data_IF_380918712572
#
_entry.id   IF_380918712572
#
_cell.length_a   1.000
_cell.length_b   1.000
_cell.length_c   1.000
_cell.angle_alpha   90.00
_cell.angle_beta   90.00
_cell.angle_gamma   90.00
#
_symmetry.space_group_name_H-M   'P 1'
#
loop_
_entity.id
_entity.type
_entity.pdbx_description
1 polymer ?
#
# COMPACT_ATOMS: atom_id res chain seq x y z
N UNK A 1 41.90 -5.78 -8.80
CA UNK A 1 41.38 -6.77 -9.48
C UNK A 1 40.16 -7.14 -9.43
N UNK A 2 39.29 -6.96 -10.77
CA UNK A 2 37.82 -7.02 -10.81
C UNK A 2 36.86 -8.34 -10.61
N UNK A 3 35.63 -8.16 -9.92
CA UNK A 3 34.91 -8.99 -9.81
C UNK A 3 34.90 -10.08 -10.67
N UNK A 4 34.91 -9.83 -12.31
CA UNK A 4 34.86 -10.44 -13.58
C UNK A 4 35.81 -11.55 -13.53
N UNK A 5 37.14 -11.14 -12.89
CA UNK A 5 38.24 -11.87 -12.88
C UNK A 5 37.82 -13.55 -11.88
N UNK A 6 37.91 -12.68 -10.24
CA UNK A 6 37.34 -14.03 -9.79
C UNK A 6 35.78 -14.83 -9.98
N UNK A 7 34.90 -14.53 -10.89
CA UNK A 7 33.90 -15.26 -11.63
C UNK A 7 34.10 -16.29 -12.28
N UNK A 8 35.06 -15.01 -13.52
CA UNK A 8 35.82 -16.18 -14.39
C UNK A 8 36.84 -16.84 -13.72
N UNK A 9 37.91 -16.68 -12.80
CA UNK A 9 38.39 -18.07 -12.24
C UNK A 9 37.42 -18.92 -11.44
N UNK A 10 36.88 -18.84 -10.92
CA UNK A 10 35.78 -19.67 -10.12
C UNK A 10 35.02 -20.92 -11.55
N UNK A 11 34.77 -20.00 -12.31
CA UNK A 11 34.25 -20.44 -13.62
C UNK A 11 35.17 -21.47 -14.43
N UNK A 12 36.32 -20.71 -14.36
CA UNK A 12 37.62 -21.94 -14.88
C UNK A 12 37.98 -22.90 -14.11
N UNK A 13 37.82 -22.78 -12.83
CA UNK A 13 38.38 -23.74 -11.93
C UNK A 13 37.46 -25.16 -11.82
N UNK A 14 35.54 -24.26 -12.16
CA UNK A 14 34.83 -25.83 -12.10
C UNK A 14 34.76 -26.32 -13.26
N UNK A 15 35.38 -26.00 -14.75
CA UNK A 15 35.71 -26.76 -15.73
C UNK A 15 37.18 -27.39 -15.65
N UNK A 16 37.72 -27.69 -14.79
CA UNK A 16 39.37 -28.06 -14.31
C UNK A 16 39.64 -28.71 -13.31
N UNK A 17 38.48 -29.08 -12.06
CA UNK A 17 38.41 -30.05 -11.44
C UNK A 17 36.90 -30.85 -11.17
N UNK A 18 37.40 -32.36 -10.87
CA UNK A 18 36.43 -33.30 -10.74
C UNK A 18 35.42 -32.51 -9.76
N UNK A 19 33.81 -32.19 -10.18
CA UNK A 19 32.74 -32.56 -10.03
C UNK A 19 32.81 -32.70 -8.07
N UNK A 20 32.77 -31.18 -7.67
CA UNK A 20 32.28 -31.46 -6.35
C UNK A 20 31.22 -30.05 -7.11
N UNK A 21 30.24 -30.23 -6.89
CA UNK A 21 29.24 -29.17 -7.23
C UNK A 21 29.40 -27.52 -6.22
N UNK A 22 30.38 -27.13 -6.46
CA UNK A 22 30.38 -25.49 -6.17
C UNK A 22 29.24 -24.73 -6.72
N UNK A 23 28.12 -24.50 -6.01
CA UNK A 23 26.72 -23.66 -6.55
C UNK A 23 27.28 -22.48 -6.31
N UNK A 24 27.73 -21.72 -7.30
CA UNK A 24 27.73 -20.41 -7.80
C UNK A 24 25.99 -19.71 -7.84
N UNK A 25 25.84 -18.79 -6.71
CA UNK A 25 24.10 -18.64 -6.48
C UNK A 25 24.11 -17.94 -7.98
N UNK A 26 23.08 -18.13 -8.60
CA UNK A 26 21.85 -17.26 -9.79
C UNK A 26 22.19 -16.04 -9.23
N UNK A 27 22.60 -15.27 -8.31
CA UNK A 27 22.77 -13.83 -8.24
C UNK A 27 23.92 -13.49 -8.49
N UNK A 28 24.63 -14.46 -8.08
CA UNK A 28 26.12 -14.01 -8.47
C UNK A 28 26.29 -13.93 -10.24
N UNK A 29 26.07 -14.88 -10.93
CA UNK A 29 26.07 -14.89 -12.43
C UNK A 29 25.52 -13.48 -12.88
N UNK A 30 24.17 -13.58 -12.73
CA UNK A 30 23.44 -12.08 -13.16
C UNK A 30 23.95 -10.67 -12.67
N UNK A 31 24.67 -10.44 -11.29
CA UNK A 31 25.19 -9.57 -10.84
C UNK A 31 26.54 -9.43 -11.92
N UNK A 32 27.07 -10.46 -11.78
CA UNK A 32 28.49 -10.45 -12.67
C UNK A 32 28.16 -10.20 -14.57
N UNK A 33 27.37 -10.12 -15.12
CA UNK A 33 26.72 -10.13 -16.36
C UNK A 33 26.03 -8.38 -16.23
N UNK A 34 25.70 -7.81 -15.33
CA UNK A 34 24.90 -6.52 -15.19
C UNK A 34 26.05 -5.58 -15.05
N UNK A 35 26.97 -6.08 -13.94
CA UNK A 35 28.46 -5.56 -14.23
C UNK A 35 29.06 -5.09 -15.86
N UNK A 36 29.15 -6.13 -16.34
CA UNK A 36 29.95 -5.87 -17.76
C UNK A 36 28.77 -5.32 -18.72
N UNK A 37 27.49 -5.36 -18.64
CA UNK A 37 26.78 -4.35 -19.15
C UNK A 37 26.58 -2.88 -18.73
N UNK A 38 26.75 -2.79 -18.20
CA UNK A 38 27.15 -1.61 -17.09
C UNK A 38 28.48 -1.03 -17.62
N UNK A 39 29.61 -1.19 -17.96
CA UNK A 39 30.83 -0.95 -18.65
C UNK A 39 30.48 -0.97 -20.06
N UNK A 40 29.87 -2.08 -20.90
CA UNK A 40 30.30 -1.80 -22.07
C UNK A 40 28.74 -1.68 -22.74
N UNK A 41 27.96 -0.84 -22.45
CA UNK A 41 26.72 -0.94 -23.14
C UNK A 41 25.68 0.24 -21.99
N UNK A 42 26.37 0.86 -21.25
CA UNK A 42 25.91 2.02 -20.79
C UNK A 42 24.95 3.11 -21.47
N UNK A 43 25.24 3.70 -22.65
CA UNK A 43 24.82 4.62 -23.47
C UNK A 43 23.21 3.39 -23.73
N UNK A 44 23.28 2.39 -24.26
CA UNK A 44 21.75 1.33 -24.72
C UNK A 44 21.38 1.21 -23.11
N UNK A 45 21.64 0.68 -21.90
CA UNK A 45 20.88 1.18 -20.43
C UNK A 45 20.14 2.47 -20.50
N UNK A 46 20.73 3.54 -20.71
CA UNK A 46 20.07 4.70 -20.44
C UNK A 46 19.30 5.37 -22.07
N UNK A 47 19.42 4.93 -22.90
CA UNK A 47 17.76 4.65 -23.57
C UNK A 47 16.87 4.06 -23.01
N UNK A 48 17.33 2.77 -22.71
CA UNK A 48 16.36 2.44 -22.62
C UNK A 48 15.32 2.89 -21.07
N UNK A 49 16.01 3.52 -19.98
CA UNK A 49 15.90 3.86 -18.78
C UNK A 49 15.00 5.50 -19.10
N UNK A 50 15.57 6.28 -20.26
CA UNK A 50 14.50 7.13 -21.08
C UNK A 50 13.32 6.64 -21.64
N UNK A 51 13.20 5.20 -21.75
CA UNK A 51 11.90 4.61 -22.38
C UNK A 51 12.27 5.29 -24.10
N UNK A 52 13.44 5.66 -24.58
CA UNK A 52 13.64 5.86 -26.31
C UNK A 52 13.73 4.48 -26.85
N UNK A 53 13.94 3.26 -26.35
CA UNK A 53 14.52 2.05 -26.95
C UNK A 53 13.64 1.22 -26.15
N UNK A 54 13.08 -0.27 -26.52
CA UNK A 54 12.90 -1.18 -25.80
C UNK A 54 13.65 -2.02 -24.91
N UNK A 55 13.51 -2.74 -23.75
CA UNK A 55 14.32 -3.62 -23.44
C UNK A 55 15.10 -4.58 -23.94
N UNK A 56 13.97 -5.23 -24.95
CA UNK A 56 14.66 -6.32 -25.90
C UNK A 56 15.77 -5.52 -26.77
N UNK A 57 16.07 -4.87 -26.98
CA UNK A 57 17.48 -3.87 -27.44
C UNK A 57 18.77 -4.34 -26.88
N UNK A 58 18.33 -4.88 -25.56
CA UNK A 58 19.46 -5.31 -24.99
C UNK A 58 19.82 -6.62 -24.48
N UNK A 59 18.96 -7.57 -25.25
CA UNK A 59 18.98 -9.07 -24.97
C UNK A 59 20.18 -9.71 -25.89
N UNK A 60 20.32 -8.81 -26.75
CA UNK A 60 21.49 -9.48 -27.52
C UNK A 60 22.83 -9.02 -27.23
N UNK A 61 22.63 -8.07 -26.69
CA UNK A 61 24.46 -7.63 -25.63
C UNK A 61 24.56 -8.95 -24.59
N UNK A 62 23.26 -9.10 -23.60
CA UNK A 62 23.27 -10.06 -22.53
C UNK A 62 24.03 -11.48 -23.10
N UNK A 63 22.97 -12.23 -24.50
CA UNK A 63 23.18 -12.95 -25.13
C UNK A 63 24.75 -13.24 -25.38
N UNK A 64 25.51 -12.73 -25.95
CA UNK A 64 26.83 -12.19 -26.31
C UNK A 64 27.94 -12.03 -25.36
N UNK A 65 27.31 -11.52 -24.18
CA UNK A 65 28.40 -11.66 -22.72
C UNK A 65 27.92 -13.33 -21.91
N UNK A 66 27.26 -13.50 -21.61
CA UNK A 66 26.63 -15.44 -21.60
C UNK A 66 27.14 -16.47 -22.79
N UNK A 67 27.44 -15.85 -24.08
CA UNK A 67 28.40 -16.73 -24.60
C UNK A 67 30.00 -16.34 -24.47
N UNK A 68 30.48 -15.17 -24.11
CA UNK A 68 31.68 -14.73 -23.93
C UNK A 68 32.52 -15.54 -23.09
N UNK A 69 31.70 -15.52 -21.41
CA UNK A 69 31.89 -16.10 -20.03
C UNK A 69 31.96 -17.48 -19.73
N UNK A 70 30.56 -17.98 -20.88
CA UNK A 70 30.84 -19.49 -20.67
C UNK A 70 30.21 -20.22 -19.11
N UNK A 71 29.21 -18.89 -18.82
CA UNK A 71 28.74 -19.47 -17.35
C UNK A 71 28.23 -20.79 -17.73
N UNK A 72 29.13 -21.94 -17.20
CA UNK A 72 27.92 -23.21 -16.85
C UNK A 72 26.88 -22.65 -16.44
N UNK A 73 25.91 -23.55 -17.43
CA UNK A 73 24.39 -22.77 -17.01
C UNK A 73 23.63 -23.87 -15.71
N UNK A 74 23.89 -23.62 -14.49
CA UNK A 74 23.61 -23.97 -13.26
C UNK A 74 21.86 -24.67 -13.16
N UNK A 75 21.61 -25.29 -13.71
CA UNK A 75 19.80 -25.63 -13.69
C UNK A 75 18.98 -24.61 -14.62
N UNK A 76 19.39 -23.97 -15.44
CA UNK A 76 18.57 -22.63 -16.11
C UNK A 76 18.87 -22.18 -17.67
N UNK A 77 17.66 -22.33 -18.13
CA UNK A 77 18.21 -22.33 -19.63
C UNK A 77 18.28 -20.81 -19.74
N UNK A 78 18.75 -20.67 -21.20
CA UNK A 78 19.53 -19.20 -21.38
C UNK A 78 18.63 -18.13 -21.42
N UNK A 79 17.03 -18.58 -22.26
CA UNK A 79 15.87 -17.50 -21.77
C UNK A 79 15.78 -17.08 -20.42
N UNK A 80 15.64 -17.80 -19.33
CA UNK A 80 15.57 -17.65 -18.07
C UNK A 80 16.63 -16.52 -17.54
N UNK A 81 18.04 -17.24 -17.80
CA UNK A 81 18.82 -15.76 -17.70
C UNK A 81 18.87 -14.66 -17.94
N UNK A 82 18.50 -14.68 -19.55
CA UNK A 82 18.69 -12.99 -19.98
C UNK A 82 17.56 -12.43 -19.06
N UNK A 83 16.23 -12.58 -18.76
CA UNK A 83 15.03 -12.02 -18.63
C UNK A 83 15.47 -12.10 -17.04
N UNK A 84 16.19 -12.80 -16.20
CA UNK A 84 16.76 -12.35 -14.94
C UNK A 84 17.84 -11.38 -15.01
N UNK A 85 18.55 -11.15 -15.72
CA UNK A 85 19.63 -10.17 -16.02
C UNK A 85 18.48 -8.66 -16.31
N UNK A 86 17.59 -8.84 -17.54
CA UNK A 86 17.03 -7.37 -17.56
C UNK A 86 16.11 -6.98 -15.96
N UNK A 87 15.48 -8.22 -15.26
CA UNK A 87 15.12 -8.29 -13.95
C UNK A 87 16.04 -7.09 -13.06
N UNK A 88 16.83 -7.72 -13.28
CA UNK A 88 18.04 -6.89 -12.50
C UNK A 88 18.64 -6.03 -12.68
N UNK A 89 18.71 -5.42 -13.96
CA UNK A 89 18.63 -4.03 -14.61
C UNK A 89 17.89 -2.87 -14.20
N UNK A 90 16.44 -3.50 -14.47
CA UNK A 90 15.29 -2.49 -14.94
C UNK A 90 14.35 -2.82 -13.58
N UNK A 91 14.08 -3.94 -12.74
CA UNK A 91 13.19 -4.31 -12.12
C UNK A 91 13.86 -4.57 -10.49
N UNK A 92 13.03 -5.44 -10.20
CA UNK A 92 14.04 -6.28 -8.57
C UNK A 92 14.63 -7.33 -8.59
N UNK A 93 15.34 -7.32 -9.47
CA UNK A 93 16.25 -8.64 -9.90
C UNK A 93 15.88 -10.01 -9.54
N UNK A 94 15.95 -11.32 -8.91
CA UNK A 94 15.57 -11.89 -8.78
C UNK A 94 14.01 -12.52 -7.79
N UNK A 95 14.01 -11.50 -7.09
CA UNK A 95 13.39 -11.80 -6.82
C UNK A 95 11.86 -11.00 -7.54
N UNK A 96 11.42 -10.75 -9.13
CA UNK A 96 11.01 -10.16 -9.23
C UNK A 96 9.76 -11.31 -10.19
N UNK A 97 10.32 -12.40 -10.38
CA UNK A 97 9.25 -13.46 -10.49
C UNK A 97 8.72 -13.45 -9.38
N UNK A 98 8.98 -13.22 -8.20
CA UNK A 98 7.56 -13.58 -7.34
C UNK A 98 6.74 -12.34 -7.18
N UNK A 99 7.20 -11.36 -7.13
CA UNK A 99 6.64 -9.99 -7.67
C UNK A 99 5.22 -10.23 -8.92
N UNK A 100 5.76 -10.76 -9.96
CA UNK A 100 4.66 -11.17 -10.90
C UNK A 100 4.06 -11.79 -10.46
N UNK A 101 4.28 -13.26 -9.37
CA UNK A 101 3.02 -14.20 -9.16
C UNK A 101 1.52 -13.15 -8.98
N UNK A 102 0.61 -14.25 -9.78
CA UNK A 102 -0.48 -13.52 -9.16
C UNK A 102 -1.27 -13.92 -7.80
N UNK A 103 -2.00 -12.78 -7.21
CA UNK A 103 -2.18 -13.03 -5.81
C UNK A 103 -0.60 -12.57 -5.10
N UNK A 104 0.82 -12.20 -5.65
CA UNK A 104 1.05 -11.75 -4.64
C UNK A 104 1.07 -10.57 -3.93
N UNK A 105 0.89 -10.70 -2.85
CA UNK A 105 1.04 -9.61 -1.75
C UNK A 105 1.97 -8.51 -1.24
N UNK A 106 3.35 -9.76 -0.78
CA UNK A 106 4.34 -9.44 -0.69
C UNK A 106 5.43 -10.56 -0.55
N UNK A 107 6.84 -9.87 -0.34
CA UNK A 107 8.52 -10.83 -0.22
C UNK A 107 8.98 -10.47 1.03
N UNK A 108 9.14 -11.24 1.58
CA UNK A 108 10.23 -11.16 2.94
C UNK A 108 11.34 -11.66 2.98
N UNK A 109 12.33 -10.85 2.91
CA UNK A 109 13.75 -11.70 2.93
C UNK A 109 14.26 -11.24 4.61
N UNK A 110 14.64 -12.64 5.25
CA UNK A 110 15.43 -12.20 6.77
C UNK A 110 16.18 -13.03 6.19
N UNK A 111 17.37 -13.15 5.35
CA UNK A 111 18.77 -13.44 5.15
C UNK A 111 18.88 -14.19 3.56
N UNK A 112 20.19 -14.21 3.21
CA UNK A 112 20.57 -14.82 1.92
C UNK A 112 19.73 -15.88 1.06
N UNK A 113 19.37 -16.27 2.23
CA UNK A 113 18.83 -18.30 1.85
C UNK A 113 17.31 -17.94 2.55
N UNK A 114 16.87 -17.16 2.64
CA UNK A 114 15.62 -17.22 4.33
C UNK A 114 14.31 -16.30 3.44
N UNK A 115 14.32 -16.37 2.10
CA UNK A 115 13.21 -15.66 1.49
C UNK A 115 11.57 -16.47 1.30
N UNK A 116 10.56 -15.27 1.69
CA UNK A 116 9.28 -15.69 1.83
C UNK A 116 8.11 -15.08 0.50
N UNK A 117 7.46 -15.92 0.45
CA UNK A 117 6.65 -14.93 -0.40
C UNK A 117 5.25 -15.22 0.09
N UNK A 118 4.16 -13.76 0.15
CA UNK A 118 2.57 -14.02 0.52
C UNK A 118 1.56 -13.79 -0.37
N UNK A 119 1.44 -14.95 -0.78
CA UNK A 119 0.34 -15.11 -2.36
C UNK A 119 -1.07 -15.39 -1.22
N UNK A 120 -1.73 -14.69 -1.92
CA UNK A 120 -3.38 -14.38 -1.17
C UNK A 120 -3.03 -14.54 0.04
N UNK A 121 -3.52 -15.41 1.34
CA UNK A 121 -3.48 -15.64 2.64
C UNK A 121 -2.34 -16.56 3.04
N UNK A 122 -1.40 -17.40 2.27
CA UNK A 122 -0.79 -18.07 2.40
C UNK A 122 1.18 -17.42 2.45
N UNK A 123 1.85 -17.92 3.48
CA UNK A 123 2.66 -17.66 3.57
C UNK A 123 3.63 -19.08 3.08
N UNK A 124 4.65 -18.82 2.13
CA UNK A 124 5.60 -20.06 1.22
C UNK A 124 7.25 -19.53 1.26
N UNK A 125 7.70 -20.50 1.81
CA UNK A 125 8.83 -20.29 1.68
C UNK A 125 9.48 -20.56 0.15
N UNK A 126 10.39 -19.83 -0.42
CA UNK A 126 10.77 -20.25 -1.76
C UNK A 126 12.30 -20.02 -1.88
N UNK A 127 12.86 -20.78 -3.13
CA UNK A 127 14.08 -21.51 -3.27
C UNK A 127 15.09 -20.62 -3.50
N UNK A 128 14.59 -18.68 -3.53
CA UNK A 128 15.78 -17.91 -3.79
C UNK A 128 16.88 -18.05 -2.90
N UNK A 129 17.95 -17.65 -3.21
CA UNK A 129 19.16 -17.62 -2.50
C UNK A 129 20.13 -16.50 -3.06
N UNK A 130 20.88 -15.50 -2.37
CA UNK A 130 21.45 -14.65 -2.67
C UNK A 130 23.08 -14.75 -2.42
N UNK A 131 23.14 -15.93 -2.08
CA UNK A 131 24.41 -16.57 -1.71
C UNK A 131 25.18 -15.80 -0.55
N UNK A 132 25.16 -14.49 -0.04
CA UNK A 132 26.20 -14.41 0.65
C UNK A 132 25.33 -13.14 1.56
N UNK A 133 25.25 -12.53 2.68
CA UNK A 133 25.01 -11.63 3.21
C UNK A 133 25.63 -9.97 2.33
N UNK A 134 26.83 -10.39 2.20
CA UNK A 134 27.47 -8.93 0.84
C UNK A 134 26.39 -9.12 0.04
N UNK A 135 26.28 -10.02 -0.53
CA UNK A 135 25.21 -9.65 -1.72
C UNK A 135 23.94 -9.40 -1.87
N UNK A 136 23.01 -9.61 -0.38
CA UNK A 136 22.14 -9.57 -0.13
C UNK A 136 21.97 -7.70 0.22
N UNK A 137 23.37 -7.21 0.79
CA UNK A 137 23.71 -6.03 1.54
C UNK A 137 23.69 -5.52 -0.09
N UNK A 138 24.72 -5.67 -1.18
CA UNK A 138 24.58 -4.93 -2.60
C UNK A 138 23.02 -4.60 -3.23
N UNK A 139 22.26 -5.96 -2.94
CA UNK A 139 20.74 -5.61 -3.40
C UNK A 139 20.20 -4.49 -2.56
N UNK A 140 20.37 -4.41 -1.84
CA UNK A 140 19.76 -3.43 -1.11
C UNK A 140 19.98 -1.97 -1.08
N UNK A 141 21.45 -1.73 -1.34
CA UNK A 141 22.22 -0.77 -2.14
C UNK A 141 21.80 -0.08 -3.57
N UNK A 142 21.14 -1.29 -4.32
CA UNK A 142 20.92 -1.29 -5.54
C UNK A 142 19.97 -0.54 -5.50
N UNK A 143 18.44 -1.46 -4.71
CA UNK A 143 17.57 -0.36 -4.76
C UNK A 143 17.49 0.80 -3.97
N UNK A 144 18.42 1.11 -2.91
CA UNK A 144 18.47 2.54 -2.67
C UNK A 144 18.94 3.05 -4.33
N UNK A 145 19.77 3.16 -5.04
CA UNK A 145 20.58 3.53 -5.60
C UNK A 145 19.16 3.94 -6.83
N UNK A 146 18.52 3.09 -7.04
CA UNK A 146 17.09 2.67 -8.04
C UNK A 146 16.18 3.71 -7.89
N UNK A 147 15.64 3.93 -6.70
CA UNK A 147 14.40 4.35 -5.78
C UNK A 147 14.66 5.80 -5.28
N UNK A 148 16.05 5.86 -4.95
CA UNK A 148 16.91 7.76 -4.64
C UNK A 148 16.62 7.35 -3.18
N UNK A 149 16.52 6.21 -2.56
CA UNK A 149 15.98 6.43 -1.07
C UNK A 149 17.57 6.35 -0.69
N UNK A 150 17.22 6.92 0.78
CA UNK A 150 18.94 6.93 1.92
C UNK A 150 18.47 5.89 2.74
N UNK A 151 19.64 4.70 2.52
CA UNK A 151 19.97 3.89 3.67
C UNK A 151 21.39 4.12 3.97
N UNK A 152 22.01 3.70 5.12
CA UNK A 152 23.31 3.62 5.43
C UNK A 152 23.47 3.33 6.54
N UNK A 153 24.57 3.13 7.72
CA UNK A 153 25.12 2.98 9.25
C UNK A 153 24.08 3.87 10.07
N UNK A 154 23.78 5.13 9.82
CA UNK A 154 22.94 6.28 10.43
C UNK A 154 21.82 6.24 10.15
N UNK A 155 21.61 5.55 9.12
CA UNK A 155 19.85 5.41 8.61
C UNK A 155 20.07 4.24 8.14
N UNK A 156 19.38 3.29 9.87
CA UNK A 156 19.69 1.09 8.77
C UNK A 156 18.43 1.26 8.60
N UNK A 157 17.82 2.00 8.74
CA UNK A 157 16.14 1.64 8.62
C UNK A 157 15.33 2.51 7.58
N UNK A 158 15.01 2.11 6.50
CA UNK A 158 14.42 3.25 5.71
C UNK A 158 12.87 2.65 4.46
N UNK A 159 12.40 2.89 4.26
CA UNK A 159 10.85 2.90 3.37
C UNK A 159 11.25 3.92 2.12
N UNK A 160 11.33 2.62 1.19
CA UNK A 160 11.43 2.95 -0.17
C UNK A 160 10.20 2.87 -1.15
N UNK A 161 9.97 3.80 -1.87
CA UNK A 161 9.01 3.41 -2.86
C UNK A 161 9.25 2.86 -3.90
N UNK A 162 8.08 2.38 -4.88
CA UNK A 162 8.44 2.13 -6.21
C UNK A 162 6.60 2.13 -6.75
N UNK A 163 6.50 3.83 -7.18
CA UNK A 163 5.43 3.73 -7.80
C UNK A 163 4.75 3.29 -8.83
N UNK A 164 5.85 2.71 -9.86
CA UNK A 164 5.59 2.00 -11.08
C UNK A 164 4.99 0.56 -11.11
N UNK A 165 5.65 0.04 -10.05
CA UNK A 165 5.44 -1.53 -9.34
C UNK A 165 4.33 -1.17 -7.98
N UNK A 166 4.04 0.21 -7.78
CA UNK A 166 3.36 -0.09 -6.62
C UNK A 166 3.78 -1.27 -5.26
N UNK A 167 4.89 -0.61 -5.21
CA UNK A 167 5.39 -1.78 -4.09
C UNK A 167 6.03 -0.65 -2.98
N UNK A 168 5.96 -1.43 -1.84
CA UNK A 168 6.55 -0.32 -0.75
C UNK A 168 7.56 -1.49 -0.31
N UNK A 169 8.44 -0.83 0.04
CA UNK A 169 9.88 -1.81 -0.16
C UNK A 169 10.77 -1.16 1.69
N UNK A 170 10.54 -1.96 2.45
CA UNK A 170 11.39 -1.38 3.86
C UNK A 170 12.56 -2.72 4.11
N UNK A 171 13.09 -1.48 3.90
CA UNK A 171 14.94 -1.78 4.09
C UNK A 171 15.36 -1.87 5.24
N UNK A 172 16.14 -2.79 6.08
CA UNK A 172 17.14 -2.45 7.72
C UNK A 172 18.41 -3.52 7.47
N UNK A 173 19.34 -2.28 7.56
CA UNK A 173 20.72 -3.35 7.98
C UNK A 173 21.15 -3.26 9.19
N UNK A 174 22.34 -3.27 9.13
CA UNK A 174 23.23 -3.09 10.72
C UNK A 174 23.59 -1.60 10.99
N UNK A 175 23.21 -1.28 12.11
CA UNK A 175 23.55 -2.12 13.30
C UNK A 175 21.92 -2.52 13.92
N UNK A 176 21.10 -2.13 13.17
CA UNK A 176 20.13 -2.68 13.64
C UNK A 176 19.55 -3.99 13.35
N UNK A 177 20.00 -4.57 12.08
CA UNK A 177 19.92 -5.96 11.84
C UNK A 177 21.14 -6.33 11.90
N UNK A 178 21.44 -7.09 13.04
CA UNK A 178 22.68 -7.22 13.57
C UNK A 178 23.08 -8.92 13.03
N UNK A 179 21.70 -9.58 12.78
CA UNK A 179 22.37 -10.78 12.05
C UNK A 179 22.19 -11.19 10.70
N UNK A 180 21.53 -10.18 9.72
CA UNK A 180 21.49 -9.90 8.27
C UNK A 180 20.75 -8.70 7.68
N UNK A 181 20.77 -8.02 6.67
CA UNK A 181 20.26 -7.20 6.10
C UNK A 181 18.95 -8.26 5.90
N UNK A 182 17.21 -7.40 6.06
CA UNK A 182 16.29 -7.90 5.80
C UNK A 182 15.74 -7.03 4.65
N UNK A 183 14.76 -7.39 3.93
CA UNK A 183 13.76 -6.50 3.26
C UNK A 183 12.30 -6.68 2.65
N UNK A 184 11.67 -6.36 3.18
CA UNK A 184 10.10 -6.16 2.99
C UNK A 184 9.93 -5.77 1.82
N UNK A 185 8.82 -6.61 0.88
CA UNK A 185 8.49 -5.79 -0.11
C UNK A 185 7.05 -6.07 0.16
N UNK A 186 6.31 -5.00 0.12
CA UNK A 186 4.50 -5.20 0.45
C UNK A 186 4.09 -4.78 -0.68
N UNK A 187 3.29 -5.48 -1.66
CA UNK A 187 2.79 -5.28 -2.93
C UNK A 187 1.11 -4.37 -2.80
N UNK A 188 0.92 -3.12 -3.12
CA UNK A 188 -0.14 -2.92 -3.49
C UNK A 188 -1.24 -3.60 -4.83
N UNK A 189 -1.81 -3.98 -4.27
CA UNK A 189 -2.52 -4.88 -5.72
C UNK A 189 -3.25 -3.74 -6.10
N UNK A 190 -2.92 -3.01 -7.20
CA UNK A 190 -3.62 -2.25 -8.06
C UNK A 190 -5.12 -2.46 -8.66
N UNK A 191 -5.67 -3.48 -8.50
CA UNK A 191 -6.43 -3.87 -9.10
C UNK A 191 -7.68 -3.18 -8.01
N UNK A 192 -8.61 -2.15 -8.67
CA UNK A 192 -9.80 -1.68 -7.88
C UNK A 192 -11.45 -2.48 -8.04
N UNK A 193 -11.14 -2.49 -7.08
CA UNK A 193 -12.56 -3.28 -6.87
C UNK A 193 -13.63 -2.48 -6.67
N UNK A 194 -14.83 -3.40 -8.03
CA UNK A 194 -16.06 -2.42 -7.62
C UNK A 194 -16.81 -2.80 -6.40
N UNK A 195 -17.85 -2.14 -5.88
CA UNK A 195 -18.75 -2.42 -4.72
C UNK A 195 -19.36 -3.61 -4.87
N UNK A 196 -19.51 -4.49 -6.34
CA UNK A 196 -20.23 -5.51 -7.08
C UNK A 196 -19.13 -6.93 -6.84
N UNK A 197 -17.58 -6.20 -6.97
CA UNK A 197 -16.65 -7.49 -6.41
C UNK A 197 -16.70 -7.63 -4.61
N UNK A 198 -16.58 -6.84 -4.43
CA UNK A 198 -16.62 -6.67 -3.29
C UNK A 198 -18.29 -7.44 -2.53
N UNK A 199 -19.15 -7.60 -2.56
CA UNK A 199 -20.15 -8.42 -2.50
C UNK A 199 -20.12 -9.45 -2.68
N UNK A 200 -19.46 -9.72 -4.16
CA UNK A 200 -19.15 -11.15 -4.87
C UNK A 200 -18.31 -12.04 -4.25
N UNK A 201 -16.93 -11.20 -2.97
CA UNK A 201 -16.13 -11.72 -2.65
C UNK A 201 -16.78 -11.86 -0.94
N UNK A 202 -18.22 -11.61 -0.77
CA UNK A 202 -19.01 -11.39 0.58
C UNK A 202 -18.45 -10.70 1.49
N UNK A 203 -17.31 -9.78 1.34
CA UNK A 203 -17.40 -8.02 2.55
C UNK A 203 -18.89 -7.77 2.86
N UNK A 204 -19.96 -7.81 2.44
CA UNK A 204 -21.21 -7.25 2.77
C UNK A 204 -21.86 -7.91 1.64
N UNK A 205 -23.28 -7.57 2.18
CA UNK A 205 -24.69 -8.17 1.28
C UNK A 205 -25.06 -7.00 -0.03
N UNK A 206 -25.50 -6.99 -1.06
CA UNK A 206 -26.14 -6.15 -2.24
C UNK A 206 -26.66 -4.91 -1.67
N UNK A 207 -27.89 -4.78 -0.44
CA UNK A 207 -28.30 -4.16 0.40
C UNK A 207 -27.36 -3.41 0.56
N UNK A 208 -26.88 -3.83 1.70
CA UNK A 208 -25.83 -2.86 2.31
C UNK A 208 -24.44 -2.64 1.52
N UNK A 209 -23.88 -3.00 0.45
CA UNK A 209 -23.25 -2.05 -0.32
C UNK A 209 -24.21 -0.82 -0.85
N UNK A 210 -25.71 -1.14 -1.69
CA UNK A 210 -26.43 -0.17 -1.83
C UNK A 210 -26.58 0.92 -1.02
N UNK A 211 -27.00 0.97 0.32
CA UNK A 211 -26.74 1.61 1.38
C UNK A 211 -25.86 2.35 1.73
N UNK A 212 -24.62 1.90 1.51
CA UNK A 212 -23.45 2.60 1.75
C UNK A 212 -23.06 3.39 0.76
N UNK A 213 -23.04 3.39 -0.54
CA UNK A 213 -23.16 3.94 -1.07
C UNK A 213 -24.18 4.59 -1.24
N UNK A 214 -25.38 5.29 -0.92
CA UNK A 214 -26.54 5.93 -0.43
C UNK A 214 -25.95 7.17 0.32
N UNK A 215 -25.05 6.46 1.43
CA UNK A 215 -24.11 7.72 2.62
C UNK A 215 -23.70 8.30 1.65
N UNK A 216 -22.45 7.96 0.88
CA UNK A 216 -21.03 7.89 0.52
C UNK A 216 -21.58 9.00 -0.42
N UNK A 217 -22.66 8.88 -1.29
CA UNK A 217 -23.40 9.81 -2.45
C UNK A 217 -24.10 11.37 -1.49
N UNK A 218 -24.37 10.94 -0.98
CA UNK A 218 -25.22 12.05 0.52
C UNK A 218 -24.55 13.04 0.59
N UNK A 219 -23.02 12.85 0.97
CA UNK A 219 -22.21 13.71 1.59
C UNK A 219 -21.81 13.29 3.01
N UNK A 220 -22.20 11.69 3.48
CA UNK A 220 -21.97 11.61 4.73
C UNK A 220 -20.43 11.37 5.41
N UNK A 221 -20.16 12.05 6.21
CA UNK A 221 -19.14 12.20 6.86
C UNK A 221 -18.63 10.55 7.69
N UNK A 222 -17.63 9.69 6.58
CA UNK A 222 -17.72 8.30 6.54
C UNK A 222 -16.35 7.90 7.25
N UNK A 223 -16.82 7.04 8.98
CA UNK A 223 -14.84 7.00 9.31
C UNK A 223 -15.23 4.82 9.26
N UNK A 224 -13.88 4.36 8.67
CA UNK A 224 -13.69 3.08 8.03
C UNK A 224 -12.86 2.45 9.31
N UNK A 225 -13.42 1.89 10.53
CA UNK A 225 -12.11 1.52 11.61
C UNK A 225 -12.47 -0.05 11.16
N UNK A 226 -11.45 -0.76 11.15
CA UNK A 226 -10.83 -2.02 11.44
C UNK A 226 -9.65 -2.67 12.03
N UNK A 227 -8.97 -3.63 11.72
CA UNK A 227 -7.50 -4.40 12.01
C UNK A 227 -6.50 -3.63 10.73
N UNK A 228 -5.20 -3.93 10.82
CA UNK A 228 -4.48 -3.37 9.79
C UNK A 228 -4.76 -5.05 8.37
N UNK A 229 -4.61 -4.61 6.93
CA UNK A 229 -5.15 -5.64 6.17
C UNK A 229 -6.75 -6.33 6.13
N UNK A 230 -7.96 -5.58 7.14
CA UNK A 230 -9.07 -5.54 7.28
C UNK A 230 -9.70 -5.76 5.78
N UNK A 231 -9.35 -4.77 4.78
CA UNK A 231 -9.78 -4.05 3.45
C UNK A 231 -10.51 -2.85 4.02
N UNK A 232 -10.07 -2.06 4.60
CA UNK A 232 -10.57 -0.52 4.88
C UNK A 232 -10.08 -0.01 3.78
N UNK A 233 -8.90 0.16 3.32
CA UNK A 233 -8.56 1.43 2.00
C UNK A 233 -9.17 0.67 0.47
N UNK A 234 -9.48 -0.41 0.44
CA UNK A 234 -10.73 -1.57 -0.28
C UNK A 234 -11.83 -0.64 -0.46
N UNK A 235 -12.61 -0.99 0.53
CA UNK A 235 -14.05 -0.43 0.87
C UNK A 235 -13.99 0.96 0.66
N UNK A 236 -13.28 1.85 0.85
CA UNK A 236 -13.16 3.56 0.74
C UNK A 236 -12.85 3.82 -0.50
N UNK A 237 -12.23 3.14 -1.43
CA UNK A 237 -11.79 3.26 -2.49
C UNK A 237 -12.87 2.92 -3.24
N UNK A 238 -13.34 1.84 -3.35
CA UNK A 238 -14.84 1.15 -4.17
C UNK A 238 -16.21 2.50 -4.05
N UNK A 239 -16.15 2.89 -2.79
CA UNK A 239 -17.33 4.09 -2.19
C UNK A 239 -16.60 5.00 -3.45
N UNK A 240 -15.25 5.70 -3.32
CA UNK A 240 -14.55 7.20 -3.96
C UNK A 240 -14.77 6.90 -5.29
N UNK A 241 -15.02 5.77 -6.07
CA UNK A 241 -14.91 5.42 -7.35
C UNK A 241 -16.36 5.80 -7.66
N UNK A 242 -17.29 5.07 -6.91
CA UNK A 242 -18.54 5.35 -7.22
C UNK A 242 -19.39 6.61 -7.31
N UNK A 243 -18.80 7.48 -7.04
CA UNK A 243 -18.72 9.10 -7.18
C UNK A 243 -19.34 9.93 -8.19
N UNK A 244 -19.63 10.58 -8.42
CA UNK A 244 -20.18 11.38 -9.86
C UNK A 244 -19.07 11.89 -9.91
N UNK A 245 -18.58 12.34 -11.32
CA UNK A 245 -17.56 12.43 -11.78
C UNK A 245 -16.86 13.90 -11.73
N UNK A 246 -18.45 14.49 -11.27
CA UNK A 246 -18.08 15.96 -11.01
C UNK A 246 -17.90 16.33 -9.76
N UNK A 247 -17.68 15.73 -8.54
CA UNK A 247 -17.42 15.53 -7.69
C UNK A 247 -15.49 15.77 -7.31
N UNK A 248 -14.82 16.27 -7.04
CA UNK A 248 -13.85 16.91 -6.74
C UNK A 248 -12.77 16.47 -5.22
N UNK A 249 -12.69 14.93 -5.52
CA UNK A 249 -11.94 14.43 -4.49
C UNK A 249 -10.36 14.88 -4.56
N UNK A 250 -9.85 14.53 -3.16
CA UNK A 250 -8.59 15.28 -3.07
C UNK A 250 -8.47 13.80 -1.43
N UNK A 251 -7.49 13.15 -1.81
CA UNK A 251 -7.16 12.06 -1.20
C UNK A 251 -5.17 12.74 -0.68
N UNK A 252 -5.40 12.35 0.40
CA UNK A 252 -4.16 12.70 1.64
C UNK A 252 -3.37 11.47 2.01
N UNK A 253 -2.61 10.68 1.96
CA UNK A 253 -1.76 9.53 2.38
C UNK A 253 -0.44 9.77 2.50
N UNK A 254 -0.44 8.88 3.91
CA UNK A 254 1.57 8.91 3.61
C UNK A 254 1.66 8.03 2.72
N UNK A 255 1.35 7.16 2.17
CA UNK A 255 2.06 6.37 0.84
C UNK A 255 0.86 6.35 0.43
N UNK A 256 1.19 5.78 -1.09
CA UNK A 256 -0.25 5.50 -2.05
C UNK A 256 -0.59 4.19 -1.92
N UNK A 257 -1.82 4.17 -2.14
CA UNK A 257 -2.78 3.20 -1.71
C UNK A 257 -4.46 3.17 -2.35
N UNK A 258 -4.90 4.29 -2.80
CA UNK A 258 -5.89 4.39 -3.22
C UNK A 258 -5.99 4.16 -4.93
N UNK A 259 -4.69 4.64 -5.42
CA UNK A 259 -4.73 4.83 -6.86
C UNK A 259 -6.07 5.06 -7.70
N UNK A 260 -6.69 5.71 -7.27
CA UNK A 260 -8.07 6.25 -8.00
C UNK A 260 -8.18 6.56 -9.41
N UNK A 261 -9.26 6.09 -10.39
CA UNK A 261 -9.15 6.43 -11.75
C UNK A 261 -10.12 7.25 -11.22
N UNK A 262 -11.01 7.72 -11.05
CA UNK A 262 -11.95 8.76 -10.80
C UNK A 262 -11.69 10.30 -11.51
N UNK A 263 -12.03 10.71 -12.64
CA UNK A 263 -11.00 11.85 -12.97
C UNK A 263 -11.19 13.08 -12.80
N UNK A 264 -11.64 13.46 -11.34
CA UNK A 264 -11.75 14.14 -10.69
C UNK A 264 -10.96 14.75 -9.49
N UNK A 265 -9.74 13.38 -9.23
CA UNK A 265 -9.30 13.12 -8.13
C UNK A 265 -7.62 13.27 -8.29
N UNK A 266 -7.67 14.30 -7.22
CA UNK A 266 -6.18 14.88 -6.97
C UNK A 266 -5.53 14.11 -5.66
N UNK A 267 -4.65 13.31 -6.11
CA UNK A 267 -4.47 12.46 -4.94
C UNK A 267 -2.58 12.69 -4.62
N UNK A 268 -2.43 13.42 -3.68
CA UNK A 268 -1.08 13.56 -2.87
C UNK A 268 -0.88 12.72 -1.45
N UNK A 269 0.55 12.77 -1.69
CA UNK A 269 1.18 11.56 -0.53
C UNK A 269 2.06 12.72 0.14
N UNK A 270 2.23 12.62 1.51
CA UNK A 270 3.12 13.27 2.37
C UNK A 270 4.46 13.17 1.66
N UNK A 271 5.15 14.39 2.19
CA UNK A 271 6.96 14.24 2.27
C UNK A 271 7.50 14.85 3.65
N UNK A 272 8.23 13.56 4.07
CA UNK A 272 9.45 13.77 5.25
C UNK A 272 10.31 14.43 4.33
N UNK A 273 10.59 15.95 5.29
CA UNK A 273 12.41 15.69 4.46
C UNK A 273 12.87 16.00 5.99
N UNK A 274 13.87 14.91 5.97
CA UNK A 274 14.80 14.72 6.76
C UNK A 274 16.09 15.11 6.95
N UNK A 275 16.41 16.05 5.74
CA UNK A 275 17.95 16.74 5.58
C UNK A 275 17.60 18.68 5.73
N UNK A 276 16.12 18.97 5.96
CA UNK A 276 16.48 20.34 6.44
C UNK A 276 15.44 21.01 5.57
N UNK A 277 14.68 20.76 4.37
CA UNK A 277 13.88 21.22 4.01
C UNK A 277 12.51 21.52 4.40
N UNK A 278 11.28 21.84 3.90
CA UNK A 278 9.96 21.92 4.36
C UNK A 278 9.74 20.52 3.92
N UNK A 279 8.70 20.27 5.44
CA UNK A 279 8.05 18.59 5.15
C UNK A 279 6.73 19.15 4.82
N UNK A 280 5.73 18.24 4.04
CA UNK A 280 4.71 18.23 4.09
C UNK A 280 3.91 16.90 4.24
N UNK A 281 3.36 17.42 5.50
CA UNK A 281 2.08 16.53 6.48
C UNK A 281 0.58 16.66 5.83
N UNK A 282 -0.19 14.99 6.51
CA UNK A 282 -1.51 15.45 6.04
C UNK A 282 -2.53 17.11 6.98
N UNK A 283 -1.87 17.52 7.93
CA UNK A 283 -2.11 19.00 7.95
C UNK A 283 -1.72 19.91 7.42
N UNK A 284 -0.95 19.99 7.18
CA UNK A 284 -0.73 20.89 5.62
C UNK A 284 -1.54 20.81 4.00
N UNK A 285 -0.93 19.58 4.00
CA UNK A 285 -1.88 18.86 2.66
C UNK A 285 -2.97 19.30 2.64
N UNK A 286 -4.13 18.96 3.83
CA UNK A 286 -5.38 19.87 4.16
C UNK A 286 -5.44 21.44 4.10
N UNK A 287 -4.85 22.32 4.48
CA UNK A 287 -4.77 23.32 4.70
C UNK A 287 -4.99 24.01 2.83
N UNK A 288 -3.70 23.20 2.34
CA UNK A 288 -3.85 23.86 1.40
C UNK A 288 -5.13 23.32 0.54
N UNK A 289 -5.35 22.42 0.61
CA UNK A 289 -7.04 21.87 0.22
C UNK A 289 -7.59 22.62 0.63
N UNK A 290 -8.36 23.47 1.34
CA UNK A 290 -9.50 24.63 1.60
C UNK A 290 -9.33 25.48 0.63
N UNK A 291 -8.14 25.90 -0.44
CA UNK A 291 -7.91 26.78 -1.10
C UNK A 291 -7.97 26.23 -2.73
N UNK A 292 -8.29 25.28 -2.66
CA UNK A 292 -8.43 24.31 -3.83
C UNK A 292 -9.78 24.00 -4.49
N UNK A 293 -10.85 24.51 -4.36
CA UNK A 293 -12.17 23.79 -4.08
C UNK A 293 -12.44 22.70 -4.14
N UNK A 294 -12.11 22.14 -3.28
CA UNK A 294 -12.18 20.09 -2.87
C UNK A 294 -14.00 20.17 -2.55
N UNK A 295 -14.67 18.97 -2.59
CA UNK A 295 -15.79 18.53 -2.39
C UNK A 295 -16.12 17.43 -1.27
N UNK A 296 -14.55 16.49 -1.41
CA UNK A 296 -14.51 15.39 -0.62
C UNK A 296 -13.07 15.43 -0.38
N UNK A 297 -13.01 15.50 0.86
CA UNK A 297 -11.34 15.35 1.44
C UNK A 297 -10.97 13.43 2.35
N UNK A 298 -10.54 12.89 1.72
CA UNK A 298 -10.59 11.79 2.24
C UNK A 298 -9.06 12.06 2.33
N UNK A 299 -8.66 11.51 3.92
CA UNK A 299 -7.60 10.79 4.63
C UNK A 299 -7.26 9.39 5.15
N UNK A 300 -6.09 9.01 3.90
CA UNK A 300 -5.83 7.33 3.89
C UNK A 300 -6.22 6.76 4.95
N UNK A 301 -5.60 6.99 6.46
CA UNK A 301 -5.91 6.88 7.95
C UNK A 301 -5.01 7.42 8.46
N UNK A 302 -5.88 8.02 9.57
CA UNK A 302 -5.24 8.90 10.84
C UNK A 302 -5.10 8.20 11.74
N UNK A 303 -3.68 8.37 12.51
CA UNK A 303 -2.68 7.33 13.52
C UNK A 303 -2.65 8.20 14.93
N UNK A 304 -2.74 9.59 14.73
CA UNK A 304 -1.81 10.84 15.48
C UNK A 304 -2.39 11.67 15.35
N UNK A 305 -2.04 12.85 15.66
CA UNK A 305 -2.25 14.31 15.90
C UNK A 305 -2.85 14.71 14.67
N UNK A 306 -2.79 14.23 13.35
CA UNK A 306 -3.25 14.55 12.56
C UNK A 306 -4.90 14.57 12.38
N UNK A 307 -5.55 13.92 13.22
CA UNK A 307 -6.85 13.79 13.56
C UNK A 307 -7.20 15.05 14.13
N UNK A 308 -7.07 15.83 14.61
CA UNK A 308 -7.32 17.19 14.78
C UNK A 308 -7.72 18.10 13.89
N UNK A 309 -6.91 18.04 12.75
CA UNK A 309 -7.08 19.04 11.55
C UNK A 309 -8.17 18.36 10.66
N UNK A 310 -8.65 16.70 10.68
CA UNK A 310 -9.44 16.13 9.81
C UNK A 310 -10.71 16.14 10.81
N UNK A 311 -10.69 16.36 11.73
CA UNK A 311 -11.92 16.33 12.54
C UNK A 311 -12.23 17.87 12.75
N UNK A 312 -11.64 19.01 12.72
CA UNK A 312 -12.08 20.28 12.51
C UNK A 312 -12.23 20.34 11.08
N UNK A 313 -11.92 19.73 9.96
CA UNK A 313 -12.12 20.36 8.63
C UNK A 313 -13.88 19.93 8.47
N UNK A 314 -14.01 18.56 8.87
CA UNK A 314 -15.48 18.21 9.07
C UNK A 314 -16.20 18.65 9.70
N UNK A 315 -15.76 18.98 10.79
CA UNK A 315 -16.76 20.24 11.82
C UNK A 315 -16.81 21.73 11.33
N UNK A 316 -16.13 21.76 10.30
CA UNK A 316 -16.32 23.39 9.65
C UNK A 316 -17.54 23.04 8.58
N UNK A 317 -17.42 21.60 8.28
CA UNK A 317 -18.78 21.79 7.27
C UNK A 317 -17.84 20.33 5.75
N UNK A 318 -16.77 20.89 6.17
CA UNK A 318 -16.35 19.53 4.81
C UNK A 318 -16.65 18.22 4.62
N UNK A 319 -16.64 17.92 3.41
CA UNK A 319 -17.30 16.09 3.41
C UNK A 319 -16.14 15.67 3.60
N UNK A 320 -16.10 14.53 4.72
CA UNK A 320 -14.69 13.87 4.91
C UNK A 320 -15.06 12.48 4.74
N UNK A 321 -13.89 11.44 4.52
CA UNK A 321 -13.96 10.00 4.47
C UNK A 321 -12.31 9.69 5.36
N UNK A 322 -12.42 9.01 6.12
CA UNK A 322 -10.89 8.41 6.32
C UNK A 322 -11.16 7.10 7.18
N UNK A 323 -9.99 6.41 7.45
CA UNK A 323 -9.86 5.29 7.98
C UNK A 323 -8.85 5.04 9.35
N UNK A 324 -9.43 4.65 10.11
CA UNK A 324 -8.31 3.90 11.45
C UNK A 324 -8.53 2.79 12.13
N UNK A 325 -7.47 2.38 12.51
CA UNK A 325 -7.32 1.27 13.97
C UNK A 325 -8.66 1.32 15.32
N UNK A 326 -9.41 0.46 15.01
CA UNK A 326 -10.30 0.27 16.19
C UNK A 326 -10.62 -1.06 16.78
N UNK A 327 -10.97 -1.65 17.61
CA UNK A 327 -11.63 -2.91 18.07
C UNK A 327 -13.09 -3.08 17.06
N UNK A 328 -13.81 -2.42 17.15
CA UNK A 328 -15.47 -2.44 16.58
C UNK A 328 -15.69 -0.45 16.21
N UNK A 329 -16.69 -0.22 15.77
CA UNK A 329 -17.21 0.82 15.52
C UNK A 329 -17.24 2.38 16.43
N UNK A 330 -17.88 1.66 17.53
CA UNK A 330 -17.90 2.91 19.04
C UNK A 330 -16.58 3.15 19.33
N UNK A 331 -15.98 2.45 19.07
CA UNK A 331 -14.13 2.19 19.84
C UNK A 331 -13.65 3.33 18.93
N UNK A 332 -14.08 3.35 18.05
CA UNK A 332 -13.28 4.42 16.74
C UNK A 332 -13.66 5.69 17.17
N UNK A 333 -14.64 6.57 18.12
CA UNK A 333 -14.60 7.62 18.15
C UNK A 333 -13.27 8.17 19.61
N UNK A 334 -13.55 7.12 20.70
CA UNK A 334 -12.53 6.90 21.31
C UNK A 334 -11.22 7.12 21.09
N UNK A 335 -10.82 6.07 20.11
CA UNK A 335 -9.80 6.40 19.69
C UNK A 335 -9.21 7.62 18.95
N UNK A 336 -10.07 8.26 18.24
CA UNK A 336 -9.91 9.59 17.47
C UNK A 336 -9.45 10.85 18.34
N UNK A 337 -10.77 10.97 19.35
CA UNK A 337 -10.46 11.81 20.68
C UNK A 337 -8.71 11.37 21.37
N UNK A 338 -8.75 10.34 21.51
CA UNK A 338 -7.43 9.95 21.86
C UNK A 338 -6.19 10.90 20.45
N UNK A 339 -6.46 10.36 19.64
CA UNK A 339 -5.11 10.50 19.12
C UNK A 339 -5.36 12.79 18.13
N UNK A 340 -6.72 13.12 18.64
CA UNK A 340 -6.65 14.59 18.83
C UNK A 340 -5.65 15.05 19.70
N UNK A 341 -5.90 14.68 20.52
CA UNK A 341 -5.33 14.64 22.07
C UNK A 341 -3.21 14.62 21.92
N UNK A 342 -2.94 14.02 20.82
CA UNK A 342 -1.86 13.73 20.48
C UNK A 342 -0.96 14.97 19.57
N UNK A 343 -2.31 15.76 19.79
CA UNK A 343 -1.76 17.09 18.94
C UNK A 343 -1.31 17.99 19.23
N UNK A 344 -1.34 18.22 20.93
CA UNK A 344 -1.20 18.61 21.79
C UNK A 344 -2.42 19.79 22.01
N UNK A 345 -3.38 19.60 22.06
CA UNK A 345 -4.40 20.27 22.37
C UNK A 345 -5.01 21.08 23.20
N UNK A 346 -5.04 21.89 23.73
CA UNK A 346 -5.48 22.14 25.16
C UNK A 346 -7.31 22.15 25.02
N UNK A 347 -8.19 21.46 24.06
CA UNK A 347 -9.13 21.59 24.40
C UNK A 347 -9.61 20.41 25.48
N UNK A 348 -10.97 20.50 25.79
CA UNK A 348 -11.51 19.74 27.13
C UNK A 348 -11.76 18.33 26.28
N UNK A 349 -11.90 17.17 26.93
CA UNK A 349 -12.82 15.97 26.49
C UNK A 349 -14.06 16.36 26.18
N UNK A 350 -14.58 16.88 26.33
CA UNK A 350 -15.94 17.70 26.16
C UNK A 350 -16.21 17.85 24.48
N UNK A 351 -15.53 19.27 24.60
CA UNK A 351 -15.44 20.16 23.09
C UNK A 351 -14.77 18.98 22.37
N UNK A 352 -13.65 17.85 22.57
CA UNK A 352 -13.27 17.04 21.29
C UNK A 352 -14.52 16.18 20.94
N UNK A 353 -14.80 15.55 22.41
CA UNK A 353 -16.32 14.74 22.32
C UNK A 353 -17.48 15.29 21.09
N UNK A 354 -17.89 16.30 21.45
CA UNK A 354 -18.90 17.35 20.86
C UNK A 354 -18.10 17.71 19.19
N UNK A 355 -17.16 17.84 19.29
CA UNK A 355 -16.62 18.71 17.76
C UNK A 355 -16.70 16.70 16.34
N UNK A 356 -16.30 15.58 17.25
CA UNK A 356 -16.32 14.35 17.22
C UNK A 356 -17.58 13.93 16.69
N UNK A 357 -18.86 14.00 17.30
CA UNK A 357 -19.91 13.47 17.23
C UNK A 357 -20.72 14.70 16.16
N UNK A 358 -20.07 15.60 16.13
CA UNK A 358 -20.71 16.31 14.68
C UNK A 358 -20.03 16.68 13.44
N UNK A 359 -18.82 15.86 13.74
CA UNK A 359 -18.15 15.67 12.21
C UNK A 359 -18.38 14.21 11.86
N UNK A 360 -18.97 13.12 12.59
CA UNK A 360 -19.08 12.13 12.07
C UNK A 360 -20.63 11.76 12.02
N UNK A 361 -20.72 10.99 10.75
CA UNK A 361 -22.45 10.55 10.02
C UNK A 361 -22.24 9.33 10.47
N UNK A 362 -21.56 8.40 9.79
CA UNK A 362 -21.50 6.62 10.10
C UNK A 362 -19.91 6.38 10.03
N UNK A 363 -19.92 5.30 10.82
CA UNK A 363 -19.14 4.51 11.53
C UNK A 363 -19.27 3.44 10.46
N UNK A 364 -18.25 2.40 9.59
CA UNK A 364 -18.06 1.74 9.26
C UNK A 364 -16.99 0.76 10.06
N UNK A 365 -17.50 -0.41 10.54
CA UNK A 365 -16.43 -1.35 11.37
C UNK A 365 -16.37 -2.71 10.26
N UNK A 366 -14.76 -2.96 9.92
CA UNK A 366 -13.98 -3.78 8.93
C UNK A 366 -13.80 -4.84 9.79
N UNK A 367 -13.67 -6.52 9.71
CA UNK A 367 -13.26 -7.54 10.45
C UNK A 367 -13.08 -8.66 9.38
N UNK A 368 -11.62 -9.01 9.20
CA UNK A 368 -11.30 -10.37 8.48
C UNK A 368 -12.20 -9.90 7.07
N UNK A 369 -12.41 -9.04 6.30
CA UNK A 369 -12.46 -8.47 4.70
C UNK A 369 -14.50 -8.23 4.91
N UNK A 370 -14.95 -8.63 6.00
CA UNK A 370 -16.35 -8.53 6.11
C UNK A 370 -16.75 -7.00 7.04
N UNK A 371 -17.95 -6.51 6.47
CA UNK A 371 -18.23 -5.56 7.33
C UNK A 371 -19.06 -5.81 8.61
N UNK A 372 -18.67 -5.93 9.88
CA UNK A 372 -19.00 -6.14 10.87
C UNK A 372 -20.21 -5.45 11.53
N UNK A 373 -19.99 -4.04 11.55
CA UNK A 373 -21.15 -3.27 12.22
C UNK A 373 -21.52 -1.89 11.42
N UNK A 374 -22.61 -1.18 10.96
CA UNK A 374 -22.35 -0.33 10.24
C UNK A 374 -23.00 1.04 11.20
N UNK A 375 -22.83 2.36 11.84
CA UNK A 375 -23.11 2.92 12.97
C UNK A 375 -23.44 3.95 12.78
N UNK A 376 -24.53 5.00 12.94
CA UNK A 376 -24.96 5.89 12.70
C UNK A 376 -24.49 6.97 14.03
N UNK A 377 -24.15 7.44 13.86
CA UNK A 377 -24.12 8.74 15.24
C UNK A 377 -25.18 9.72 15.18
N UNK A 378 -25.66 10.11 16.50
CA UNK A 378 -26.80 10.73 16.38
C UNK A 378 -26.78 11.78 17.45
N UNK A 379 -26.79 12.93 17.26
CA UNK A 379 -26.47 14.04 18.15
C UNK A 379 -27.77 14.54 18.51
N UNK A 380 -28.36 14.65 19.85
CA UNK A 380 -29.50 15.48 20.24
C UNK A 380 -29.14 16.16 21.50
N UNK A 381 -30.07 17.09 21.74
CA UNK A 381 -29.69 18.64 22.20
C UNK A 381 -29.39 17.73 23.83
N UNK A 382 -29.55 16.64 24.37
CA UNK A 382 -29.39 15.92 25.37
C UNK A 382 -28.27 14.98 25.59
N UNK A 383 -28.19 14.44 24.84
CA UNK A 383 -26.40 12.96 24.24
C UNK A 383 -27.26 12.88 23.22
N UNK A 384 -25.56 12.04 23.20
CA UNK A 384 -25.22 11.30 21.47
C UNK A 384 -25.53 9.86 21.87
N UNK A 385 -25.79 9.54 20.81
CA UNK A 385 -26.32 7.68 20.73
C UNK A 385 -25.84 7.64 19.65
N UNK A 386 -25.43 5.86 19.38
CA UNK A 386 -24.79 4.95 18.73
C UNK A 386 -25.68 4.08 18.10
N UNK A 387 -26.46 4.44 17.08
CA UNK A 387 -27.66 3.81 16.27
C UNK A 387 -26.87 2.58 15.65
N UNK A 388 -26.64 1.14 16.02
CA UNK A 388 -26.42 0.56 14.95
C UNK A 388 -27.46 0.30 13.91
N UNK A 389 -27.34 0.44 12.40
CA UNK A 389 -27.89 0.30 11.38
C UNK A 389 -27.75 -0.88 10.63
N UNK A 390 -26.48 -1.67 10.76
CA UNK A 390 -26.16 -3.19 10.63
C UNK A 390 -25.07 -3.85 11.40
N UNK A 391 -25.61 -5.30 11.31
CA UNK A 391 -24.41 -6.10 12.70
C UNK A 391 -24.36 -7.39 11.57
N UNK A 392 -23.19 -8.08 11.96
CA UNK A 392 -23.01 -9.40 11.19
C UNK A 392 -23.15 -10.05 12.32
N UNK A 393 -24.29 -11.07 12.11
CA UNK A 393 -24.07 -12.51 13.11
C UNK A 393 -23.09 -13.49 12.63
N UNK A 394 -22.05 -13.58 13.59
CA UNK A 394 -20.90 -14.25 13.25
C UNK A 394 -21.59 -15.80 13.60
N UNK A 395 -21.67 -17.02 12.80
CA UNK A 395 -21.65 -18.39 13.08
C UNK A 395 -20.50 -18.81 13.64
N UNK A 396 -19.29 -18.74 12.64
CA UNK A 396 -18.15 -18.76 12.61
C UNK A 396 -17.09 -18.09 12.89
N UNK A 397 -16.23 -18.21 13.39
CA UNK A 397 -14.92 -17.35 13.58
C UNK A 397 -13.98 -18.19 13.53
N UNK A 398 -12.45 -17.51 12.46
CA UNK A 398 -11.41 -18.37 12.58
C UNK A 398 -10.50 -17.29 12.55
N UNK A 399 -9.19 -17.66 12.82
CA UNK A 399 -7.71 -16.05 12.51
C UNK A 399 -8.09 -15.61 11.19
N UNK A 400 -8.31 -15.84 10.08
CA UNK A 400 -8.26 -15.00 8.85
C UNK A 400 -9.83 -15.12 8.25
N UNK A 401 -10.94 -15.69 8.89
CA UNK A 401 -12.31 -15.98 8.24
C UNK A 401 -12.84 -15.71 9.28
N UNK A 402 -14.67 -15.10 9.00
CA UNK A 402 -15.47 -14.94 9.25
C UNK A 402 -17.00 -15.51 8.14
N UNK A 403 -17.59 -16.52 8.95
CA UNK A 403 -18.92 -16.60 8.51
C UNK A 403 -20.26 -16.20 9.18
N UNK A 404 -21.06 -16.16 8.40
CA UNK A 404 -21.94 -15.22 9.37
C UNK A 404 -23.21 -14.85 8.25
N UNK A 405 -24.13 -14.21 8.71
CA UNK A 405 -25.13 -12.75 7.66
C UNK A 405 -24.98 -11.78 8.14
N UNK A 406 -25.31 -10.77 7.24
CA UNK A 406 -25.65 -9.58 7.61
C UNK A 406 -26.90 -9.16 7.56
N UNK A 407 -27.18 -8.30 8.88
CA UNK A 407 -28.76 -8.31 9.65
C UNK A 407 -28.68 -6.57 9.30
N UNK A 408 -29.97 -6.47 8.94
CA UNK A 408 -30.88 -4.57 9.23
C UNK A 408 -31.00 -4.60 10.74
N UNK A 409 -30.45 -4.12 11.22
CA UNK A 409 -31.13 -3.73 12.60
C UNK A 409 -31.68 -2.09 13.05
N UNK A 410 -31.43 -1.64 12.16
CA UNK A 410 -31.28 -0.12 12.57
C UNK A 410 -31.96 0.99 11.04
N UNK A 411 -32.28 2.12 11.27
CA UNK A 411 -32.56 3.15 10.33
C UNK A 411 -32.20 4.55 10.62
N UNK A 412 -31.96 5.16 9.75
CA UNK A 412 -31.09 6.97 10.32
C UNK A 412 -32.08 7.20 10.80
N UNK A 413 -31.68 7.73 12.19
CA UNK A 413 -32.27 9.07 12.85
C UNK A 413 -31.95 10.43 12.71
N UNK A 414 -30.69 10.55 12.69
CA UNK A 414 -30.89 11.99 12.52
C UNK A 414 -31.90 12.83 11.47
N UNK A 415 -31.41 13.69 11.92
CA UNK A 415 -32.08 14.96 10.71
C UNK A 415 -31.68 15.23 9.65
N UNK A 416 -29.94 15.49 9.82
CA UNK A 416 -28.69 15.95 9.26
C UNK A 416 -28.66 14.90 8.16
N UNK A 417 -28.77 13.03 8.61
CA UNK A 417 -28.59 12.89 7.68
C UNK A 417 -29.64 12.80 6.55
N UNK A 418 -30.58 12.59 7.46
CA UNK A 418 -32.22 12.43 6.92
C UNK A 418 -32.19 13.54 5.12
N UNK A 419 -32.26 15.02 5.79
CA UNK A 419 -31.87 15.96 5.11
C UNK A 419 -30.46 15.71 3.92
N UNK A 420 -29.49 15.54 4.02
CA UNK A 420 -28.50 15.15 2.80
C UNK A 420 -28.96 13.75 2.38
N UNK A 421 -29.78 12.78 2.40
CA UNK A 421 -30.29 11.76 1.61
C UNK A 421 -31.15 12.12 0.96
N UNK A 422 -32.55 13.50 1.54
CA UNK A 422 -33.60 13.58 0.73
C UNK A 422 -32.90 14.49 -0.38
N UNK A 423 -32.04 15.37 -0.38
CA UNK A 423 -31.30 16.36 -1.02
C UNK A 423 -30.39 15.40 -2.19
N UNK A 424 -29.52 14.54 -1.76
CA UNK A 424 -28.99 14.01 -2.74
C UNK A 424 -30.24 12.99 -3.72
N UNK A 425 -31.61 12.01 -3.09
CA UNK A 425 -32.33 11.71 -3.96
C UNK A 425 -33.54 12.89 -4.93
N UNK A 426 -33.07 14.18 -4.49
CA UNK A 426 -34.26 15.11 -5.15
C UNK A 426 -33.09 15.65 -6.08
N UNK A 427 -32.05 16.03 -6.61
CA UNK A 427 -31.15 16.41 -7.41
C UNK A 427 -30.92 14.96 -8.05
N UNK A 428 -31.29 14.18 -8.13
CA UNK A 428 -31.14 12.50 -9.05
C UNK A 428 -32.58 12.88 -10.23
N UNK A 429 -33.87 13.82 -9.51
CA UNK A 429 -35.28 14.07 -10.25
C UNK A 429 -34.69 14.75 -11.69
N UNK A 430 -33.53 16.00 -11.72
CA UNK A 430 -33.76 17.43 -12.22
C UNK A 430 -32.79 16.66 -14.03
N UNK A 431 -32.31 15.61 -13.63
CA UNK A 431 -31.25 15.30 -14.72
C UNK A 431 -31.92 14.13 -15.92
N UNK A 432 -33.15 14.41 -16.03
CA UNK A 432 -33.38 13.59 -17.75
C UNK A 432 -33.16 14.26 -18.36
#
# INVERSE_FOLDING_TARGET
MAVIDRVSVRAARVSKANLEEQFISVYEVVEAITEELSKTNKDLITQITLNEIPETALEMAIVKIISKFNYGLVGKDREELVKEVLDHVFRHGVIQKLLDMPGCNGVFINGPDNVWAKIGNQMIRTDINFGSIKNLLSFVYTLKATLRGEINENIPLATLEDPKQKLRIICCIAPIAHVSPTVVFRKHNGKAFTLEDLVAMGMMTKELAEELNAYNQAGANIIVSGKGGAGKTTLMRALLEELDIRIRILTMEEQAEFFLKHPNAMQLLTKRNDWGGQSFNLEYIAEMGNKMTIDRYVYGEIRSGEAMSFFHGAFSGNVTMTSLHALNAKNAILKAMVMMKMSGTNLSDRVLLDMLHEATNIIIHIDNFVVTEVVEVVKTVEKVEYNTLWEFEVERREITFLQGRHKKVGQIRSDAMRDKLRTWKGGQGDVS
#
